data_IF_065703228675
#
_entry.id   IF_065703228675
#
_cell.length_a   1.000
_cell.length_b   1.000
_cell.length_c   1.000
_cell.angle_alpha   90.00
_cell.angle_beta   90.00
_cell.angle_gamma   90.00
#
_symmetry.space_group_name_H-M   'P 1'
#
loop_
_entity.id
_entity.type
_entity.pdbx_description
1 polymer ?
#
# COMPACT_ATOMS: atom_id res chain seq x y z
N UNK A 1 -9.79 21.22 -23.50
CA UNK A 1 -8.71 20.54 -22.67
C UNK A 1 -9.65 20.60 -21.02
N UNK A 2 -9.65 19.77 -20.05
CA UNK A 2 -10.24 19.83 -18.98
C UNK A 2 -8.86 19.01 -17.36
N UNK A 3 -8.32 18.61 -18.10
CA UNK A 3 -7.10 17.88 -16.84
C UNK A 3 -5.62 19.11 -17.26
N UNK A 4 -5.17 19.23 -16.37
CA UNK A 4 -3.65 19.42 -16.31
C UNK A 4 -2.91 18.25 -15.98
N UNK A 5 -2.69 17.98 -17.05
CA UNK A 5 -1.47 16.98 -17.81
C UNK A 5 -0.03 17.22 -18.47
N UNK A 6 0.80 16.50 -18.41
CA UNK A 6 1.55 16.62 -19.27
C UNK A 6 1.27 15.29 -20.51
N UNK A 7 2.24 14.35 -20.43
CA UNK A 7 2.06 13.14 -21.31
C UNK A 7 1.00 12.34 -20.26
N UNK A 8 -0.24 11.51 -20.65
CA UNK A 8 -1.06 11.11 -20.04
C UNK A 8 -0.16 9.56 -19.67
N UNK A 9 0.67 8.93 -19.92
CA UNK A 9 2.22 7.92 -19.70
C UNK A 9 2.68 8.09 -18.78
N UNK A 10 3.19 9.71 -18.38
CA UNK A 10 3.50 10.00 -17.13
C UNK A 10 2.98 10.43 -16.05
N UNK A 11 1.95 10.13 -16.18
CA UNK A 11 1.28 11.43 -15.41
C UNK A 11 0.83 10.85 -13.76
N UNK A 12 1.13 9.11 -13.38
CA UNK A 12 1.26 8.91 -12.02
C UNK A 12 2.31 9.30 -11.50
N UNK A 13 4.05 8.99 -12.68
CA UNK A 13 5.45 9.34 -11.64
C UNK A 13 5.25 10.50 -11.72
N UNK A 14 4.76 11.50 -12.65
CA UNK A 14 5.01 12.97 -12.32
C UNK A 14 4.43 13.87 -10.66
N UNK A 15 3.16 12.86 -10.78
CA UNK A 15 1.99 13.04 -9.65
C UNK A 15 2.96 12.67 -8.20
N UNK A 16 3.32 11.85 -8.55
CA UNK A 16 3.97 11.09 -7.44
C UNK A 16 5.65 11.53 -6.88
N UNK A 17 6.14 12.26 -8.14
CA UNK A 17 7.50 13.23 -8.15
C UNK A 17 7.12 14.92 -6.89
N UNK A 18 6.43 15.24 -7.74
CA UNK A 18 5.16 16.23 -7.25
C UNK A 18 4.93 16.57 -5.41
N UNK A 19 4.48 15.10 -5.56
CA UNK A 19 4.30 14.61 -3.91
C UNK A 19 5.16 14.61 -3.05
N UNK A 20 6.48 13.84 -3.80
CA UNK A 20 7.12 13.77 -2.59
C UNK A 20 8.60 15.03 -2.64
N UNK A 21 8.21 15.58 -3.74
CA UNK A 21 9.21 17.49 -3.45
C UNK A 21 8.37 17.95 -2.18
N UNK A 22 7.15 17.87 -1.83
CA UNK A 22 6.46 18.77 -1.10
C UNK A 22 6.52 18.03 0.36
N UNK A 23 6.57 16.81 0.30
CA UNK A 23 6.64 15.70 1.51
C UNK A 23 8.04 15.51 2.11
N UNK A 24 9.21 16.33 2.81
CA UNK A 24 10.61 15.73 3.12
C UNK A 24 10.44 13.98 3.80
N UNK A 25 9.20 14.03 4.65
CA UNK A 25 9.48 12.73 5.00
C UNK A 25 9.58 11.65 3.72
N UNK A 26 9.16 11.19 2.97
CA UNK A 26 8.69 10.88 1.99
C UNK A 26 9.67 11.08 1.04
N UNK A 27 9.53 10.06 0.57
CA UNK A 27 10.46 9.25 -1.05
C UNK A 27 10.13 8.70 -1.92
N UNK A 28 10.35 8.35 -3.46
CA UNK A 28 10.10 7.43 -4.32
C UNK A 28 10.99 6.33 -4.52
N UNK A 29 10.65 5.39 -4.44
CA UNK A 29 11.50 4.46 -4.50
C UNK A 29 12.26 4.25 -6.03
N UNK A 30 13.46 4.23 -6.53
CA UNK A 30 13.65 4.07 -7.54
C UNK A 30 13.51 2.97 -8.64
N UNK A 31 13.11 3.24 -9.98
CA UNK A 31 12.45 2.97 -11.25
C UNK A 31 10.96 2.19 -10.88
N UNK A 32 10.18 2.66 -9.21
CA UNK A 32 9.28 1.91 -9.26
C UNK A 32 8.01 3.34 -8.66
N UNK A 33 6.63 3.19 -8.84
CA UNK A 33 6.20 4.11 -8.66
C UNK A 33 5.47 4.09 -6.99
N UNK A 34 6.29 3.63 -6.06
CA UNK A 34 6.23 3.26 -4.65
C UNK A 34 6.96 4.72 -4.01
N UNK A 35 5.62 5.28 -2.96
CA UNK A 35 5.83 5.78 -2.41
C UNK A 35 6.53 5.50 -0.69
N UNK A 36 7.44 5.62 -0.55
CA UNK A 36 8.05 5.27 0.62
C UNK A 36 8.13 6.20 2.20
N UNK A 37 8.46 5.97 3.14
CA UNK A 37 8.33 6.63 4.62
C UNK A 37 10.75 6.88 4.76
N UNK A 38 11.10 7.66 4.65
CA UNK A 38 12.38 7.85 4.74
C UNK A 38 12.83 7.97 6.27
N UNK A 39 12.53 7.75 7.32
CA UNK A 39 12.79 7.36 8.26
C UNK A 39 12.89 5.89 8.74
N UNK A 40 12.72 5.24 8.14
CA UNK A 40 12.94 3.71 8.28
C UNK A 40 14.34 3.28 8.98
N UNK A 41 14.54 2.77 10.11
CA UNK A 41 15.93 2.33 10.84
C UNK A 41 16.36 0.88 9.79
N UNK A 42 17.52 0.51 10.22
CA UNK A 42 17.99 -0.84 9.76
C UNK A 42 17.06 -1.86 9.32
N UNK A 43 16.85 -2.86 8.56
CA UNK A 43 16.04 -3.65 8.27
C UNK A 43 15.94 -4.80 10.11
N UNK A 44 16.51 -5.23 10.27
CA UNK A 44 17.00 -5.28 11.82
C UNK A 44 16.41 -5.09 13.48
N UNK A 45 16.25 -3.47 12.87
CA UNK A 45 15.58 -3.20 13.66
C UNK A 45 13.76 -2.45 13.73
N UNK A 46 13.67 -2.66 12.41
CA UNK A 46 12.18 -2.69 11.64
C UNK A 46 11.49 -3.45 12.84
N UNK A 47 9.69 -2.58 13.18
CA UNK A 47 9.06 -3.46 13.12
C UNK A 47 7.98 -3.95 11.97
N UNK A 48 6.65 -4.21 12.41
CA UNK A 48 6.00 -4.18 11.23
C UNK A 48 5.38 -3.59 10.35
N UNK A 49 6.09 -3.27 9.28
CA UNK A 49 5.57 -2.68 7.70
C UNK A 49 4.10 -2.59 7.60
N UNK A 50 3.74 -1.45 7.17
CA UNK A 50 2.09 -1.43 6.91
C UNK A 50 2.40 -0.80 5.06
N UNK A 51 2.01 -1.60 4.58
CA UNK A 51 1.72 -1.13 2.74
C UNK A 51 0.38 -1.14 2.47
N UNK A 52 0.17 -0.89 1.72
CA UNK A 52 -1.24 -0.79 1.11
C UNK A 52 -1.15 -0.23 -0.63
N UNK A 53 -1.66 0.22 -1.11
CA UNK A 53 -1.89 -0.04 -2.88
C UNK A 53 -2.92 0.01 -3.52
N UNK A 54 -2.84 0.38 -4.98
CA UNK A 54 -3.99 0.45 -5.80
C UNK A 54 -3.66 0.89 -7.02
N UNK A 55 -4.67 1.61 -7.94
CA UNK A 55 -4.42 2.05 -8.82
C UNK A 55 -4.46 3.94 -8.82
N UNK A 56 -4.07 4.35 -9.52
CA UNK A 56 -3.99 5.78 -9.05
C UNK A 56 -5.19 6.41 -9.57
N UNK A 57 -5.47 7.32 -9.15
CA UNK A 57 -6.69 8.49 -9.53
C UNK A 57 -7.98 8.48 -8.30
N UNK A 58 -7.23 7.65 -6.89
CA UNK A 58 -7.78 7.96 -5.89
C UNK A 58 -7.21 8.95 -4.82
N UNK A 59 -6.22 9.92 -5.22
CA UNK A 59 -5.53 10.54 -4.30
C UNK A 59 -6.66 11.05 -3.52
N UNK A 60 -6.08 11.67 -1.97
CA UNK A 60 -4.87 11.29 -1.31
C UNK A 60 -4.16 9.57 -1.35
N UNK A 61 -5.70 8.63 -1.55
CA UNK A 61 -5.16 7.02 -1.78
C UNK A 61 -4.66 6.89 -2.60
N UNK A 62 -3.18 6.08 -2.07
CA UNK A 62 -2.76 5.91 -0.97
C UNK A 62 -1.46 6.77 -0.48
N UNK A 63 -0.86 6.97 -1.56
CA UNK A 63 0.70 7.88 -1.11
C UNK A 63 0.34 8.72 -0.18
N UNK A 64 -0.73 9.72 -0.35
CA UNK A 64 -1.01 10.96 1.02
C UNK A 64 -1.30 9.99 2.33
N UNK A 65 -0.87 8.86 2.43
CA UNK A 65 -0.98 8.52 4.05
C UNK A 65 0.29 7.67 4.40
N UNK A 66 1.08 7.77 3.23
CA UNK A 66 2.40 6.90 4.05
C UNK A 66 3.38 8.35 4.99
N UNK A 67 3.63 7.86 5.89
CA UNK A 67 3.96 8.60 7.24
C UNK A 67 3.81 7.54 9.01
N UNK A 68 4.75 8.58 9.67
CA UNK A 68 4.31 7.42 11.20
C UNK A 68 2.85 7.35 11.53
N UNK A 69 3.30 6.37 12.17
CA UNK A 69 1.58 5.76 12.30
C UNK A 69 0.39 5.40 11.61
N UNK A 70 0.93 5.54 10.14
CA UNK A 70 -0.16 5.04 8.99
C UNK A 70 0.80 4.21 8.45
N UNK A 71 0.92 4.60 7.00
CA UNK A 71 1.75 3.51 6.17
C UNK A 71 3.37 3.73 5.56
N UNK A 72 3.78 2.97 5.93
CA UNK A 72 5.54 2.78 5.39
C UNK A 72 5.52 3.12 3.95
N UNK A 73 4.92 2.36 3.27
CA UNK A 73 5.11 2.23 1.77
C UNK A 73 3.61 2.46 1.20
N UNK A 74 3.08 3.18 -0.07
CA UNK A 74 2.17 3.34 -0.63
C UNK A 74 2.39 2.91 -2.42
N UNK A 75 2.15 1.93 -3.02
CA UNK A 75 2.39 1.34 -4.25
C UNK A 75 1.28 1.80 -5.43
N UNK A 76 1.79 2.64 -5.89
CA UNK A 76 0.64 3.18 -6.81
C UNK A 76 0.72 2.71 -8.59
N UNK A 77 -0.22 2.22 -8.53
CA UNK A 77 -0.48 1.19 -9.93
C UNK A 77 -1.13 2.56 -11.20
N UNK A 78 -1.01 1.94 -12.70
CA UNK A 78 -1.49 3.10 -13.71
C UNK A 78 -3.26 3.21 -12.99
N UNK A 79 -3.31 4.32 -13.58
CA UNK A 79 -5.09 5.17 -13.48
C UNK A 79 -6.23 3.98 -13.41
N UNK A 80 -6.72 3.57 -12.49
CA UNK A 80 -7.46 2.57 -12.26
C UNK A 80 -6.76 1.14 -12.13
N UNK A 81 -5.98 0.98 -12.22
CA UNK A 81 -5.39 -0.40 -12.35
C UNK A 81 -4.25 -0.75 -11.49
N UNK A 82 -4.52 -2.34 -10.75
CA UNK A 82 -3.62 -2.88 -9.69
C UNK A 82 -2.05 -2.28 -10.12
N UNK A 83 -1.17 -1.93 -8.86
CA UNK A 83 0.13 -2.31 -9.19
C UNK A 83 0.71 -3.63 -9.51
N UNK A 84 1.84 -3.78 -10.23
CA UNK A 84 2.78 -4.82 -10.32
C UNK A 84 2.65 -5.62 -9.44
N UNK A 85 2.94 -7.02 -9.45
CA UNK A 85 3.19 -7.89 -8.43
C UNK A 85 4.75 -7.21 -8.00
N UNK A 86 5.70 -7.03 -8.87
CA UNK A 86 7.13 -6.75 -8.86
C UNK A 86 7.38 -5.63 -8.02
N UNK A 87 6.44 -4.53 -8.56
CA UNK A 87 6.54 -3.10 -7.43
C UNK A 87 6.18 -3.60 -5.98
N UNK A 88 4.81 -4.36 -6.27
CA UNK A 88 4.72 -4.66 -4.38
C UNK A 88 5.69 -5.46 -3.81
N UNK A 89 6.29 -6.51 -4.53
CA UNK A 89 7.02 -7.20 -3.94
C UNK A 89 8.63 -6.15 -3.28
N UNK A 90 9.21 -4.95 -4.57
CA UNK A 90 9.75 -4.40 -4.08
C UNK A 90 9.68 -3.60 -3.27
N UNK A 91 8.51 -2.99 -3.05
CA UNK A 91 8.07 -2.01 -1.52
C UNK A 91 8.28 -2.83 -0.46
N UNK A 92 7.44 -4.45 -0.52
CA UNK A 92 7.62 -5.16 0.61
C UNK A 92 9.31 -5.20 1.15
N UNK A 93 10.57 -5.46 0.04
CA UNK A 93 11.82 -5.42 0.15
C UNK A 93 12.46 -4.00 0.91
N UNK A 94 11.82 -3.16 0.48
CA UNK A 94 12.10 -1.68 0.81
C UNK A 94 11.81 -1.54 2.21
N UNK A 95 10.55 -1.69 3.13
CA UNK A 95 9.94 -1.64 4.01
C UNK A 95 10.09 -2.53 5.11
N UNK A 96 10.10 -3.64 4.58
CA UNK A 96 9.91 -4.38 5.88
C UNK A 96 11.77 -5.17 6.51
N UNK A 97 11.18 -5.95 7.59
CA UNK A 97 12.16 -6.30 8.22
C UNK A 97 12.27 -8.18 8.74
N UNK A 98 12.47 -8.92 9.91
CA UNK A 98 12.19 -9.55 10.15
C UNK A 98 11.02 -9.64 10.77
N UNK A 99 10.56 -8.90 11.54
CA UNK A 99 8.98 -8.14 11.92
C UNK A 99 7.69 -8.62 10.94
N UNK A 100 8.30 -8.50 9.87
CA UNK A 100 7.77 -8.65 8.41
C UNK A 100 6.59 -7.54 8.11
N UNK A 101 5.55 -7.62 7.39
CA UNK A 101 4.95 -6.68 6.54
C UNK A 101 3.67 -7.35 6.40
N UNK A 102 2.18 -6.61 6.93
CA UNK A 102 0.90 -6.41 6.68
C UNK A 102 0.51 -5.69 5.35
N UNK A 103 -0.13 -6.43 4.35
CA UNK A 103 -0.56 -5.67 3.32
C UNK A 103 -1.87 -5.92 3.71
N UNK A 104 -2.58 -4.37 3.74
CA UNK A 104 -3.82 -3.70 3.21
C UNK A 104 -4.45 -3.34 2.19
N UNK A 105 -5.03 -4.60 1.36
CA UNK A 105 -5.77 -4.71 0.20
C UNK A 105 -7.28 -4.69 0.43
N UNK A 106 -7.50 -3.50 -1.01
CA UNK A 106 -8.75 -3.37 -1.37
C UNK A 106 -9.45 -4.76 -1.95
N UNK A 107 -10.45 -5.18 -2.00
CA UNK A 107 -11.15 -6.74 -2.84
C UNK A 107 -11.65 -6.00 -3.68
N UNK A 108 -10.34 -5.67 -4.55
CA UNK A 108 -10.86 -5.74 -6.02
C UNK A 108 -9.70 -7.05 -6.98
N UNK A 109 -10.38 -7.61 -7.93
CA UNK A 109 -9.98 -9.10 -8.34
C UNK A 109 -8.05 -8.88 -8.36
N UNK A 110 -7.63 -7.63 -9.02
CA UNK A 110 -6.15 -7.12 -9.81
C UNK A 110 -5.77 -7.12 -8.40
N UNK A 111 -5.98 -6.46 -7.64
CA UNK A 111 -5.30 -6.01 -6.24
C UNK A 111 -5.00 -7.39 -5.38
N UNK A 112 -6.30 -8.22 -5.25
CA UNK A 112 -5.89 -9.49 -4.44
C UNK A 112 -5.11 -10.60 -5.38
N UNK A 113 -4.61 -10.68 -6.68
CA UNK A 113 -3.92 -11.46 -7.58
C UNK A 113 -2.67 -10.69 -7.04
N UNK A 114 -2.49 -9.45 -7.37
CA UNK A 114 -1.12 -8.57 -7.61
C UNK A 114 -0.36 -9.13 -6.13
N UNK A 115 -1.01 -8.35 -4.99
CA UNK A 115 -0.91 -8.56 -3.64
C UNK A 115 -0.55 -9.84 -3.21
N UNK A 116 -1.41 -10.37 -3.45
CA UNK A 116 -0.97 -12.00 -2.93
C UNK A 116 -0.33 -12.81 -3.74
N UNK A 117 0.17 -12.50 -4.62
CA UNK A 117 1.35 -13.25 -5.54
C UNK A 117 2.78 -12.58 -4.69
N UNK A 118 3.08 -11.16 -4.89
CA UNK A 118 3.90 -10.72 -3.89
C UNK A 118 4.03 -11.16 -2.77
N UNK A 119 3.22 -11.34 -1.96
CA UNK A 119 3.22 -11.68 -0.68
C UNK A 119 3.80 -12.96 -0.59
N UNK A 120 3.37 -14.34 -1.34
CA UNK A 120 3.24 -15.18 -1.39
C UNK A 120 5.68 -15.39 -1.58
N UNK A 121 5.87 -14.71 -2.70
CA UNK A 121 7.11 -14.45 -3.61
C UNK A 121 7.80 -13.65 -2.02
N UNK A 122 7.75 -12.80 -1.36
CA UNK A 122 8.31 -12.40 -0.25
C UNK A 122 8.69 -13.75 1.09
N UNK A 123 7.12 -14.16 1.71
CA UNK A 123 7.48 -15.40 2.35
C UNK A 123 8.31 -16.51 1.91
N UNK A 124 8.60 -16.65 0.66
CA UNK A 124 9.60 -17.51 0.14
C UNK A 124 10.98 -16.91 -0.03
N UNK A 125 10.96 -15.52 0.19
CA UNK A 125 12.24 -14.66 0.68
C UNK A 125 12.62 -14.71 1.76
N UNK A 126 11.90 -15.48 3.18
CA UNK A 126 12.21 -15.46 4.41
C UNK A 126 11.33 -14.29 5.02
N UNK A 127 10.80 -13.05 4.33
CA UNK A 127 10.04 -12.09 5.13
C UNK A 127 8.37 -12.58 5.43
N UNK A 128 8.01 -12.76 6.47
CA UNK A 128 6.59 -12.69 7.16
C UNK A 128 5.98 -11.76 6.36
N UNK A 129 4.99 -12.39 5.97
CA UNK A 129 3.77 -11.40 5.13
C UNK A 129 2.36 -11.70 5.41
N UNK A 130 1.60 -10.92 6.40
CA UNK A 130 0.01 -11.05 6.37
C UNK A 130 -0.83 -10.10 5.28
N UNK A 131 -1.96 -10.41 5.22
CA UNK A 131 -2.34 -9.47 4.49
C UNK A 131 -3.99 -9.62 4.42
N UNK A 132 -4.35 -8.43 4.70
CA UNK A 132 -6.20 -7.98 4.99
C UNK A 132 -6.87 -7.47 4.08
N UNK A 133 -7.86 -8.07 3.82
CA UNK A 133 -8.55 -7.42 2.77
C UNK A 133 -10.02 -6.72 2.85
N UNK A 134 -10.11 -5.47 2.92
CA UNK A 134 -11.13 -4.25 2.79
C UNK A 134 -11.97 -4.63 1.61
N UNK A 135 -13.36 -4.99 2.43
CA UNK A 135 -14.49 -5.07 2.08
C UNK A 135 -15.77 -4.34 2.11
N UNK A 136 -15.44 -2.57 2.52
CA UNK A 136 -16.64 -2.09 2.92
C UNK A 136 -18.04 -1.53 2.29
N UNK A 137 -17.62 -1.97 1.20
CA UNK A 137 -18.79 -1.61 0.33
C UNK A 137 -19.88 -2.14 0.78
N UNK A 138 -21.25 -1.53 1.40
CA UNK A 138 -22.26 -2.01 1.43
C UNK A 138 -23.59 -1.82 0.43
N UNK A 139 -22.96 -0.94 -0.56
CA UNK A 139 -24.19 -1.01 -1.55
C UNK A 139 -24.59 -1.93 -2.13
N UNK A 140 -23.03 -3.24 -2.27
CA UNK A 140 -23.37 -4.65 -2.93
C UNK A 140 -24.10 -5.16 -2.05
N UNK A 141 -24.41 -5.11 -0.76
CA UNK A 141 -25.09 -6.44 0.15
C UNK A 141 -26.06 -6.88 0.23
N UNK A 142 -26.66 -6.73 -0.89
CA UNK A 142 -27.90 -7.51 -1.68
C UNK A 142 -27.59 -8.23 -2.79
N UNK A 143 -26.37 -8.09 -3.08
CA UNK A 143 -25.71 -8.79 -4.88
C UNK A 143 -24.63 -9.44 -4.23
N UNK A 144 -24.25 -9.37 -3.43
CA UNK A 144 -22.91 -10.22 -3.37
C UNK A 144 -22.42 -10.88 -1.78
N UNK A 145 -22.35 -11.45 -1.51
CA UNK A 145 -21.75 -11.72 -0.07
C UNK A 145 -20.59 -10.74 0.49
N UNK A 146 -20.65 -10.75 1.91
CA UNK A 146 -19.82 -9.84 2.20
C UNK A 146 -18.19 -9.79 1.74
N UNK A 147 -17.66 -10.96 1.69
CA UNK A 147 -16.28 -11.34 1.57
C UNK A 147 -16.14 -10.65 0.05
N UNK A 148 -17.38 -10.37 -0.69
CA UNK A 148 -16.99 -9.69 -2.20
C UNK A 148 -17.56 -8.33 -2.42
N UNK A 149 -17.29 -7.89 -1.56
CA UNK A 149 -17.56 -6.50 -1.80
C UNK A 149 -16.25 -5.71 -2.16
N UNK A 150 -16.63 -4.42 -2.95
CA UNK A 150 -15.35 -3.98 -3.11
C UNK A 150 -15.06 -3.36 -1.84
N UNK A 151 -13.76 -3.35 -1.67
CA UNK A 151 -13.41 -1.97 -0.69
C UNK A 151 -12.75 -0.51 -1.18
N UNK A 152 -13.17 0.44 -0.07
CA UNK A 152 -13.53 2.06 -1.04
C UNK A 152 -12.65 2.78 0.62
N UNK A 153 -13.68 3.81 0.83
CA UNK A 153 -12.98 5.10 1.99
C UNK A 153 -12.96 4.27 3.20
N UNK A 154 -13.38 3.24 3.49
CA UNK A 154 -12.99 2.12 5.03
C UNK A 154 -11.61 2.20 4.78
N UNK A 155 -11.11 1.94 3.80
CA UNK A 155 -9.66 1.42 3.63
C UNK A 155 -8.87 2.36 4.88
N UNK A 156 -9.26 3.76 4.67
CA UNK A 156 -7.94 4.77 5.30
C UNK A 156 -8.18 4.22 6.93
N UNK A 157 -9.27 4.00 7.59
CA UNK A 157 -9.46 3.57 8.80
C UNK A 157 -8.89 2.23 8.99
N UNK A 158 -8.63 1.45 8.66
CA UNK A 158 -7.80 0.25 7.90
C UNK A 158 -6.15 0.20 8.50
N UNK A 159 -5.76 1.28 7.79
CA UNK A 159 -4.66 1.80 7.57
C UNK A 159 -3.86 2.70 8.87
N UNK A 160 -5.02 3.52 9.83
CA UNK A 160 -4.29 4.37 10.80
C UNK A 160 -4.69 3.10 12.03
N UNK A 161 -5.35 2.09 12.02
CA UNK A 161 -5.47 1.37 13.03
C UNK A 161 -4.67 0.31 12.81
N UNK A 162 -3.70 -0.30 12.00
CA UNK A 162 -2.99 -1.14 11.88
C UNK A 162 -1.39 -0.56 11.71
N UNK A 163 -1.24 0.85 11.20
CA UNK A 163 -0.57 1.97 11.46
C UNK A 163 0.05 1.91 12.76
N UNK A 164 -0.95 2.50 13.64
CA UNK A 164 -0.55 2.79 15.22
C UNK A 164 -0.53 1.00 15.87
N UNK A 165 -1.10 0.45 15.97
CA UNK A 165 -0.99 -0.78 16.41
C UNK A 165 0.56 -1.33 15.72
N UNK A 166 1.02 -1.24 14.36
CA UNK A 166 2.66 -1.58 14.12
C UNK A 166 3.03 -0.80 15.24
N UNK A 167 3.30 1.08 15.03
CA UNK A 167 4.09 2.10 15.82
C UNK A 167 4.27 1.30 17.39
N UNK A 168 3.13 0.87 17.83
CA UNK A 168 3.02 0.32 19.15
C UNK A 168 4.15 -0.81 19.17
N UNK A 169 4.68 -1.21 18.69
CA UNK A 169 5.49 -2.64 18.57
C UNK A 169 4.74 -3.82 18.44
N UNK A 170 3.60 -3.75 18.44
CA UNK A 170 2.61 -5.21 18.38
C UNK A 170 2.83 -6.25 16.95
N UNK A 171 3.00 -7.58 17.19
CA UNK A 171 3.18 -8.43 16.30
C UNK A 171 2.69 -8.60 15.44
N UNK A 172 2.98 -9.21 14.08
CA UNK A 172 2.31 -8.83 12.99
C UNK A 172 0.76 -9.86 12.86
N UNK A 173 0.91 -10.85 13.93
CA UNK A 173 -0.61 -11.11 14.18
C UNK A 173 -1.22 -10.64 14.97
N UNK A 174 -0.47 -9.80 15.54
CA UNK A 174 -2.09 -9.04 16.48
C UNK A 174 -1.92 -7.68 15.42
N UNK A 175 -1.78 -7.53 14.54
CA UNK A 175 -1.57 -6.02 13.79
C UNK A 175 -2.50 -6.85 12.49
N UNK A 176 -2.67 -8.11 12.06
CA UNK A 176 -3.19 -8.47 10.79
C UNK A 176 -4.90 -8.76 11.67
#
# INVERSE_FOLDING_TARGET
>A
MKKLINDPRAVVRQMLEGLVALAPGQALLEGEDVVLRVDLPPPAQRGVAVLSGGGAGHEPAHAGYVGPGLLHAAIAGDVFTSPSTDAVLAAIRAAAGPAGALLVVKNYTGDRLNFGLAAELARAEGIPVETVLVADDVALRDTVAPERRRGIAGTVLVHKVAGAAAAAGHSLADVA
#
